data_IF_913681111378
#
_entry.id   IF_913681111378
#
_cell.length_a   1.000
_cell.length_b   1.000
_cell.length_c   1.000
_cell.angle_alpha   90.00
_cell.angle_beta   90.00
_cell.angle_gamma   90.00
#
_symmetry.space_group_name_H-M   'P 1'
#
loop_
_entity.id
_entity.type
_entity.pdbx_description
1 polymer ?
#
# COMPACT_ATOMS: atom_id res chain seq x y z
N UNK A 1 -43.04 -19.11 -76.12
CA UNK A 1 -42.89 -20.14 -75.99
C UNK A 1 -41.14 -20.83 -75.24
N UNK A 2 -41.49 -21.82 -75.15
CA UNK A 2 -40.30 -23.24 -74.80
C UNK A 2 -38.92 -22.49 -74.58
N UNK A 3 -37.69 -22.82 -73.07
CA UNK A 3 -37.14 -24.53 -73.01
C UNK A 3 -36.47 -23.80 -71.67
N UNK A 4 -36.07 -23.96 -70.54
CA UNK A 4 -35.81 -25.23 -69.74
C UNK A 4 -34.84 -25.01 -68.90
N UNK A 5 -34.58 -25.36 -68.36
CA UNK A 5 -33.14 -26.13 -67.35
C UNK A 5 -31.71 -25.18 -67.09
N UNK A 6 -30.53 -25.23 -65.61
CA UNK A 6 -30.71 -26.59 -65.03
C UNK A 6 -30.16 -25.91 -63.60
N UNK A 7 -30.83 -26.94 -62.77
CA UNK A 7 -30.49 -27.42 -61.35
C UNK A 7 -28.63 -27.14 -60.70
N UNK A 8 -27.98 -26.41 -60.19
CA UNK A 8 -26.71 -26.78 -59.76
C UNK A 8 -27.26 -26.81 -58.16
N UNK A 9 -27.16 -27.61 -57.36
CA UNK A 9 -27.61 -27.69 -55.70
C UNK A 9 -25.78 -27.70 -55.27
N UNK A 10 -25.60 -26.94 -55.01
CA UNK A 10 -24.00 -27.00 -54.27
C UNK A 10 -24.47 -26.09 -52.55
N UNK A 11 -24.51 -27.65 -52.16
CA UNK A 11 -23.99 -27.82 -50.27
C UNK A 11 -23.70 -26.00 -49.94
N UNK A 12 -24.22 -25.56 -48.74
CA UNK A 12 -24.23 -24.65 -47.89
C UNK A 12 -23.13 -24.92 -46.74
N UNK A 13 -21.76 -25.04 -46.50
CA UNK A 13 -21.05 -24.84 -45.59
C UNK A 13 -21.28 -23.27 -44.84
N UNK A 14 -22.10 -23.35 -43.51
CA UNK A 14 -22.38 -21.91 -43.12
C UNK A 14 -20.70 -22.06 -41.86
N UNK A 15 -19.68 -21.22 -42.57
CA UNK A 15 -18.61 -21.18 -41.73
C UNK A 15 -19.09 -19.37 -40.81
N UNK A 16 -19.54 -18.89 -39.67
CA UNK A 16 -19.46 -18.25 -39.21
C UNK A 16 -18.08 -17.54 -38.77
N UNK A 17 -18.02 -16.77 -39.79
CA UNK A 17 -16.94 -15.51 -39.40
C UNK A 17 -16.75 -15.54 -38.26
N UNK A 18 -15.62 -15.74 -37.57
CA UNK A 18 -15.15 -14.83 -36.50
C UNK A 18 -14.47 -13.35 -36.93
N UNK A 19 -15.45 -12.56 -36.62
CA UNK A 19 -15.32 -11.16 -36.42
C UNK A 19 -14.45 -10.63 -35.32
N UNK A 20 -12.93 -10.60 -35.41
CA UNK A 20 -11.98 -10.17 -34.44
C UNK A 20 -12.41 -9.02 -33.62
N UNK A 21 -12.65 -8.89 -32.52
CA UNK A 21 -12.98 -7.96 -31.30
C UNK A 21 -12.83 -6.34 -32.44
N UNK A 22 -14.22 -5.55 -32.09
CA UNK A 22 -13.88 -4.55 -31.72
C UNK A 22 -13.86 -4.23 -30.45
N UNK A 23 -12.68 -3.84 -29.93
CA UNK A 23 -12.48 -4.01 -28.42
C UNK A 23 -14.30 -2.63 -27.51
N UNK A 24 -14.51 -3.78 -26.97
CA UNK A 24 -14.81 -3.02 -25.52
C UNK A 24 -14.37 -1.69 -25.17
N UNK A 25 -14.86 -0.98 -25.14
CA UNK A 25 -14.25 0.53 -24.08
C UNK A 25 -13.72 -0.17 -22.82
N UNK A 26 -12.28 -0.33 -22.42
CA UNK A 26 -11.46 -0.66 -21.62
C UNK A 26 -12.46 0.10 -20.25
N UNK A 27 -12.59 -0.99 -19.72
CA UNK A 27 -13.33 -0.41 -18.31
C UNK A 27 -12.72 0.95 -17.98
N UNK A 28 -13.41 2.04 -17.59
CA UNK A 28 -13.71 3.47 -17.51
C UNK A 28 -12.25 3.73 -16.87
N UNK A 29 -11.41 4.36 -17.31
CA UNK A 29 -10.23 5.04 -16.73
C UNK A 29 -10.20 5.40 -15.18
N UNK A 30 -9.62 4.81 -13.99
CA UNK A 30 -9.55 4.90 -12.61
C UNK A 30 -9.36 6.65 -12.75
N UNK A 31 -10.81 7.35 -12.34
CA UNK A 31 -10.44 8.48 -11.68
C UNK A 31 -9.75 8.80 -10.77
N UNK A 32 -8.27 9.28 -11.65
CA UNK A 32 -7.14 9.61 -10.66
C UNK A 32 -7.53 10.66 -9.21
N UNK A 33 -7.89 9.82 -8.51
CA UNK A 33 -7.41 10.73 -6.65
C UNK A 33 -6.33 10.48 -6.85
N UNK A 34 -5.66 11.91 -6.73
CA UNK A 34 -4.29 11.86 -6.50
C UNK A 34 -4.38 11.11 -5.27
N UNK A 35 -3.54 10.29 -5.28
CA UNK A 35 -3.18 9.57 -4.57
C UNK A 35 -1.89 10.41 -3.46
N UNK A 36 -2.06 10.86 -2.35
CA UNK A 36 -1.05 11.20 -1.30
C UNK A 36 0.38 10.63 -0.74
N UNK A 37 1.44 10.48 -1.48
CA UNK A 37 2.67 9.29 -1.26
C UNK A 37 3.80 10.63 -0.50
N UNK A 38 4.39 9.68 0.26
CA UNK A 38 5.58 9.96 1.07
C UNK A 38 6.74 10.59 -0.11
N UNK A 39 6.57 10.36 -1.02
CA UNK A 39 7.57 10.99 -2.27
C UNK A 39 7.04 12.62 -2.95
N UNK A 40 5.89 12.67 -2.75
CA UNK A 40 5.20 14.06 -2.71
C UNK A 40 6.06 15.13 -1.84
N UNK A 41 6.69 14.66 -0.69
CA UNK A 41 7.18 15.48 0.13
C UNK A 41 8.58 14.74 0.88
N UNK A 42 9.44 14.23 -0.56
CA UNK A 42 10.64 13.76 -0.71
C UNK A 42 11.26 12.33 -0.22
N UNK A 43 10.93 11.72 0.48
CA UNK A 43 10.71 10.64 0.66
C UNK A 43 11.82 10.00 -0.39
N UNK A 44 12.38 9.00 -0.26
CA UNK A 44 13.29 8.08 -0.98
C UNK A 44 12.90 6.60 -1.08
N UNK A 45 12.88 6.43 -0.36
CA UNK A 45 12.17 4.91 -0.31
C UNK A 45 13.36 3.65 -0.50
N UNK A 46 14.56 4.02 -0.28
CA UNK A 46 15.17 3.27 -0.52
C UNK A 46 16.18 2.38 0.88
N UNK A 47 15.62 2.60 1.97
CA UNK A 47 15.86 2.00 2.86
C UNK A 47 17.22 2.44 3.68
N UNK A 48 17.55 3.48 3.09
CA UNK A 48 19.04 4.23 3.98
C UNK A 48 18.39 5.81 4.24
N UNK A 49 18.19 6.99 3.60
CA UNK A 49 17.71 7.93 3.93
C UNK A 49 16.31 7.70 5.29
N UNK A 50 16.39 8.62 6.13
CA UNK A 50 15.26 9.13 6.64
C UNK A 50 14.12 9.21 6.18
N UNK A 51 12.71 8.67 6.23
CA UNK A 51 11.79 9.11 5.31
C UNK A 51 10.85 9.34 6.50
N UNK A 52 10.83 9.33 7.69
CA UNK A 52 9.87 9.60 8.89
C UNK A 52 9.13 11.17 8.62
N UNK A 53 10.18 12.49 8.23
CA UNK A 53 8.96 13.79 7.91
C UNK A 53 8.46 13.59 6.66
N UNK A 54 8.75 13.09 5.44
CA UNK A 54 7.86 13.04 4.54
C UNK A 54 6.51 11.70 4.67
N UNK A 55 6.75 10.78 5.60
CA UNK A 55 5.63 9.90 5.48
C UNK A 55 4.81 10.82 6.53
N UNK A 56 5.21 11.81 7.95
CA UNK A 56 4.31 12.64 8.39
C UNK A 56 3.86 13.32 7.92
N UNK A 57 4.60 14.54 6.88
CA UNK A 57 4.33 15.31 6.40
C UNK A 57 2.79 14.66 5.26
N UNK A 58 3.00 13.67 4.94
CA UNK A 58 1.84 12.90 3.73
C UNK A 58 0.63 12.63 4.72
N UNK A 59 1.01 11.98 5.87
CA UNK A 59 -0.03 11.99 7.39
C UNK A 59 -1.05 13.02 7.42
N UNK A 60 -0.04 13.95 7.23
CA UNK A 60 -0.61 15.68 7.76
C UNK A 60 -1.79 15.49 7.07
N UNK A 61 -1.99 15.26 6.10
CA UNK A 61 -3.05 15.54 5.05
C UNK A 61 -4.62 14.64 5.78
N UNK A 62 -4.10 13.92 6.43
CA UNK A 62 -5.63 13.22 7.53
C UNK A 62 -6.07 12.62 5.76
N UNK A 63 -5.77 11.52 5.03
CA UNK A 63 -5.77 10.75 4.39
C UNK A 63 -5.83 9.57 4.00
N UNK A 64 -6.09 8.55 3.31
CA UNK A 64 -5.20 7.41 3.32
C UNK A 64 -4.13 7.55 2.62
N UNK A 65 -2.79 7.54 3.08
CA UNK A 65 -1.65 7.38 2.65
C UNK A 65 -1.90 6.96 1.52
N UNK A 66 -1.30 6.82 0.24
CA UNK A 66 -0.23 5.27 -0.84
C UNK A 66 1.05 5.29 -0.16
N UNK A 67 1.68 4.14 0.10
CA UNK A 67 2.52 3.67 0.41
C UNK A 67 3.35 2.89 -0.96
N UNK A 68 3.93 3.41 -1.96
CA UNK A 68 4.52 2.73 -3.00
C UNK A 68 5.44 1.28 -2.79
N UNK A 69 5.42 0.70 -3.67
CA UNK A 69 7.08 -0.17 -3.35
C UNK A 69 8.10 0.56 -2.58
N UNK A 70 8.78 -0.20 -1.82
CA UNK A 70 10.23 0.66 -1.33
C UNK A 70 10.49 0.11 -0.30
N UNK A 71 11.34 0.75 0.42
CA UNK A 71 11.79 0.54 1.96
C UNK A 71 11.79 1.77 2.59
N UNK A 72 11.21 2.32 3.39
CA UNK A 72 11.17 3.27 4.44
C UNK A 72 11.56 3.28 5.40
N UNK A 73 13.36 4.00 5.73
CA UNK A 73 13.11 3.95 7.26
C UNK A 73 13.36 5.21 7.83
N UNK A 74 12.90 4.47 9.01
CA UNK A 74 12.24 5.59 10.11
C UNK A 74 12.58 5.75 11.44
N UNK A 75 13.39 6.70 11.81
CA UNK A 75 14.18 7.32 12.53
C UNK A 75 13.03 7.73 13.81
N UNK A 76 12.14 7.86 13.28
CA UNK A 76 11.16 8.15 15.04
C UNK A 76 9.15 7.92 14.75
N UNK A 77 8.52 7.79 15.26
CA UNK A 77 6.87 7.19 15.80
C UNK A 77 6.57 7.79 14.29
N UNK A 78 5.49 7.22 13.78
CA UNK A 78 4.65 7.74 12.76
C UNK A 78 3.36 7.53 13.30
N UNK A 79 3.25 9.19 13.35
CA UNK A 79 1.47 9.58 14.15
C UNK A 79 0.78 9.16 13.09
N UNK A 80 -0.30 8.80 12.93
CA UNK A 80 -1.58 7.75 11.78
C UNK A 80 -3.18 8.86 12.58
N UNK A 81 -3.53 9.81 12.12
CA UNK A 81 -4.74 10.80 12.30
C UNK A 81 -5.63 10.12 12.30
N UNK A 82 -6.86 10.08 12.76
CA UNK A 82 -7.94 9.65 12.53
C UNK A 82 -8.76 10.46 11.22
N UNK A 83 -9.41 9.50 10.28
CA UNK A 83 -9.88 9.78 9.15
C UNK A 83 -8.79 9.51 7.88
N UNK A 84 -7.32 9.06 8.53
CA UNK A 84 -6.19 8.84 7.73
C UNK A 84 -5.88 7.70 6.93
N UNK A 85 -4.99 7.44 6.83
CA UNK A 85 -4.44 5.67 6.98
C UNK A 85 -3.17 5.74 6.11
N UNK A 86 -2.45 4.65 6.46
CA UNK A 86 -1.38 3.53 5.39
C UNK A 86 -2.12 2.85 4.28
N UNK A 87 -1.67 2.48 3.03
CA UNK A 87 -2.32 1.70 2.15
C UNK A 87 -1.06 1.26 1.26
N UNK A 88 -0.79 0.44 1.28
CA UNK A 88 0.12 -0.04 -0.25
C UNK A 88 1.39 -1.22 0.15
N UNK A 89 1.70 -1.75 -0.87
CA UNK A 89 2.95 -2.51 -0.56
C UNK A 89 4.18 -2.58 -0.06
N UNK A 90 4.49 -1.21 1.00
CA UNK A 90 6.01 -0.55 1.12
C UNK A 90 6.60 -1.26 2.06
N UNK A 91 7.62 -1.54 2.87
CA UNK A 91 8.20 -2.14 3.43
C UNK A 91 8.87 -0.54 4.90
N UNK A 92 8.57 -0.56 5.99
CA UNK A 92 8.66 0.05 6.57
C UNK A 92 9.67 -0.19 7.66
N UNK A 93 10.79 0.44 8.06
CA UNK A 93 12.05 -0.36 9.03
C UNK A 93 12.44 0.93 9.97
N UNK A 94 11.39 0.52 11.18
CA UNK A 94 12.16 1.51 12.20
C UNK A 94 13.54 1.39 12.72
N UNK A 95 14.00 2.69 12.69
CA UNK A 95 15.45 2.89 12.98
C UNK A 95 15.68 3.55 14.39
N UNK A 96 15.00 2.66 15.64
CA UNK A 96 14.93 3.45 16.74
C UNK A 96 15.99 3.56 17.67
N UNK A 97 17.36 2.46 17.37
CA UNK A 97 18.26 2.09 18.00
C UNK A 97 19.66 3.01 17.81
N UNK A 98 19.16 4.69 17.94
CA UNK A 98 20.30 5.31 17.72
C UNK A 98 20.48 5.80 19.31
N UNK A 99 20.48 4.77 20.49
CA UNK A 99 21.45 4.55 21.40
C UNK A 99 22.29 3.88 21.41
N UNK A 100 23.49 4.20 22.40
CA UNK A 100 24.58 3.08 22.61
C UNK A 100 24.30 2.11 23.00
N UNK A 101 25.07 0.96 23.06
CA UNK A 101 24.40 -0.44 23.41
C UNK A 101 24.16 -0.65 24.75
N UNK A 102 24.26 0.55 25.58
CA UNK A 102 24.20 0.60 27.11
C UNK A 102 23.16 1.33 27.80
N UNK A 103 22.50 2.06 26.66
CA UNK A 103 21.56 2.51 26.94
C UNK A 103 20.14 1.74 26.29
N UNK A 104 19.16 1.27 27.13
CA UNK A 104 17.91 0.36 26.69
C UNK A 104 17.30 1.78 25.24
N UNK A 105 17.09 0.95 24.41
CA UNK A 105 16.27 2.40 23.73
C UNK A 105 14.83 2.45 24.18
N UNK A 106 14.61 3.97 24.09
CA UNK A 106 13.55 4.42 24.06
C UNK A 106 12.18 3.81 23.96
N UNK A 107 11.17 3.49 24.61
CA UNK A 107 9.96 2.36 24.53
C UNK A 107 8.82 3.45 23.22
N UNK A 108 9.96 2.95 21.64
CA UNK A 108 9.05 3.64 20.82
C UNK A 108 8.15 2.70 19.42
N UNK A 109 6.92 3.79 19.25
CA UNK A 109 6.39 2.38 18.53
C UNK A 109 6.39 3.07 16.99
N UNK A 110 6.40 2.37 15.89
CA UNK A 110 6.69 2.23 14.72
C UNK A 110 5.77 2.84 14.16
N UNK A 111 3.97 2.76 14.52
CA UNK A 111 2.90 3.48 14.00
C UNK A 111 2.47 3.64 15.60
N UNK A 112 2.21 5.03 15.73
CA UNK A 112 1.06 5.37 17.00
C UNK A 112 -0.55 6.00 15.69
N UNK A 113 -1.28 5.22 16.45
CA UNK A 113 -2.68 5.75 15.64
C UNK A 113 -3.82 6.57 16.62
N UNK A 114 -4.49 7.55 16.55
CA UNK A 114 -5.47 8.13 17.65
C UNK A 114 -6.26 8.51 16.05
N UNK A 115 -7.50 8.79 17.35
CA UNK A 115 -8.69 9.33 17.00
C UNK A 115 -9.40 8.22 15.53
N UNK A 116 -10.86 8.87 14.84
CA UNK A 116 -11.54 7.97 14.52
C UNK A 116 -11.40 7.53 12.92
N UNK A 117 -11.49 6.28 12.88
CA UNK A 117 -11.83 5.82 11.06
C UNK A 117 -10.71 5.57 10.96
N UNK A 118 -9.46 5.36 10.89
CA UNK A 118 -7.84 4.79 10.39
C UNK A 118 -7.88 3.60 10.19
N UNK A 119 -7.17 3.95 8.83
CA UNK A 119 -6.93 2.67 8.45
C UNK A 119 -5.39 1.82 8.23
N UNK A 120 -4.72 0.23 8.24
CA UNK A 120 -3.69 0.65 7.77
C UNK A 120 -3.48 -1.01 7.30
N UNK A 121 -3.39 -1.04 5.42
CA UNK A 121 -3.28 -2.01 4.72
C UNK A 121 -1.82 -2.37 4.04
N UNK A 122 -1.88 -3.37 3.94
CA UNK A 122 -1.31 -4.29 2.68
C UNK A 122 0.59 -3.55 2.90
N UNK A 123 0.87 -3.35 4.16
CA UNK A 123 2.77 -2.80 4.14
C UNK A 123 3.21 -3.80 5.38
N UNK A 124 4.24 -3.49 5.22
CA UNK A 124 5.36 -4.16 6.31
C UNK A 124 5.49 -3.73 7.08
N UNK A 125 5.95 -3.90 8.92
CA UNK A 125 6.91 -3.26 9.25
C UNK A 125 8.07 -3.78 10.10
N UNK A 126 8.95 -3.59 9.41
CA UNK A 126 10.35 -4.58 9.57
C UNK A 126 11.34 -3.62 10.57
N UNK A 127 11.54 -4.09 11.79
CA UNK A 127 12.25 -4.25 12.81
C UNK A 127 13.75 -4.65 12.78
N UNK A 128 14.94 -3.63 12.35
CA UNK A 128 15.70 -4.95 12.63
C UNK A 128 16.19 -5.33 14.08
N UNK A 129 16.38 -6.20 14.85
CA UNK A 129 15.94 -6.66 16.09
C UNK A 129 17.87 -6.56 16.53
N UNK A 130 17.52 -5.49 17.78
CA UNK A 130 18.90 -5.24 18.53
C UNK A 130 18.41 -5.85 19.91
N UNK A 131 19.22 -6.38 20.56
CA UNK A 131 19.48 -6.75 21.66
C UNK A 131 19.12 -6.02 23.01
N UNK A 132 18.14 -6.05 24.00
CA UNK A 132 17.67 -4.83 24.43
C UNK A 132 16.77 -3.71 23.89
N UNK A 133 16.71 -4.20 23.02
CA UNK A 133 15.55 -2.69 22.16
C UNK A 133 14.35 -3.25 22.33
N UNK A 134 13.72 -2.37 22.94
CA UNK A 134 11.99 -2.31 23.58
C UNK A 134 11.33 -1.66 22.56
N UNK A 135 10.34 -2.10 21.49
CA UNK A 135 9.18 -1.13 20.77
C UNK A 135 8.23 -1.81 20.22
N UNK A 136 6.70 -0.85 20.46
CA UNK A 136 5.95 -1.64 19.71
C UNK A 136 5.59 -1.47 18.03
N UNK A 137 5.15 -2.60 17.37
CA UNK A 137 4.68 -2.51 16.32
C UNK A 137 3.68 -1.01 15.92
N UNK A 138 3.06 -1.72 16.37
CA UNK A 138 1.34 -0.43 16.38
C UNK A 138 1.02 -0.42 17.29
N UNK A 139 0.48 1.03 18.16
CA UNK A 139 -0.09 1.05 19.29
C UNK A 139 -1.45 2.37 18.86
N UNK A 140 -2.81 1.80 19.24
CA UNK A 140 -3.95 2.58 19.08
C UNK A 140 -3.79 3.38 20.27
N UNK A 141 -4.16 4.71 20.57
CA UNK A 141 -4.00 6.10 21.71
C UNK A 141 -5.39 6.44 21.14
N UNK A 142 -6.13 6.03 21.96
CA UNK A 142 -7.91 7.05 22.18
C UNK A 142 -8.26 6.68 20.40
N UNK A 143 -8.66 5.79 19.94
CA UNK A 143 -8.98 5.27 18.90
C UNK A 143 -10.00 4.29 18.66
N UNK A 144 -10.88 4.79 17.80
CA UNK A 144 -12.19 3.85 17.34
C UNK A 144 -12.37 3.90 16.06
N UNK A 145 -12.49 2.47 15.81
CA UNK A 145 -12.73 1.81 14.64
C UNK A 145 -11.56 2.13 13.64
N UNK A 146 -10.41 1.43 14.27
CA UNK A 146 -8.84 1.23 13.66
C UNK A 146 -9.30 -0.45 12.79
N UNK A 147 -8.75 -0.23 11.58
CA UNK A 147 -8.57 -1.39 10.64
C UNK A 147 -7.20 -1.78 10.29
N UNK A 148 -6.89 -3.00 10.77
CA UNK A 148 -5.62 -3.15 10.36
C UNK A 148 -5.88 -4.53 9.78
N UNK A 149 -5.04 -4.56 8.24
CA UNK A 149 -5.35 -5.56 7.26
C UNK A 149 -4.22 -5.84 6.62
N UNK A 150 -3.99 -7.31 6.66
CA UNK A 150 -2.72 -7.78 5.93
C UNK A 150 -1.17 -7.17 6.15
N UNK A 151 -1.33 -6.53 7.39
CA UNK A 151 0.11 -5.99 7.99
C UNK A 151 0.45 -6.35 8.48
N UNK A 152 2.07 -7.21 7.85
CA UNK A 152 3.01 -8.00 8.46
C UNK A 152 4.18 -7.23 9.47
N UNK A 153 3.88 -7.72 10.52
CA UNK A 153 4.73 -7.04 12.05
C UNK A 153 6.13 -8.17 11.93
N UNK A 154 7.23 -8.10 12.29
CA UNK A 154 8.41 -8.35 12.20
C UNK A 154 10.14 -7.81 12.59
N UNK A 155 10.33 -8.64 13.42
CA UNK A 155 11.48 -8.53 14.03
C UNK A 155 11.65 -7.72 14.96
N UNK A 156 10.40 -7.52 16.33
CA UNK A 156 10.56 -7.01 17.66
C UNK A 156 10.58 -8.46 18.38
N UNK A 157 11.24 -7.81 19.74
CA UNK A 157 11.18 -8.68 20.63
C UNK A 157 10.48 -9.56 21.34
N UNK A 158 9.65 -10.37 21.71
CA UNK A 158 8.93 -10.91 22.38
C UNK A 158 8.89 -11.16 24.11
N UNK A 159 9.05 -9.99 24.48
CA UNK A 159 9.17 -10.11 26.36
C UNK A 159 8.54 -9.62 26.64
#
# INVERSE_FOLDING_TARGET
MKTKNLFCLALALWFPSLLIGKGIPDAQAQTGTENVTPYDYGAVGDGVADDSNAIQSALGTRKVVSLPFGTFRTTKTLSVPGGGGLSGPATIVPDFDLLPPDQPSTYASAIVVSGDNALLEGFKIKKEFADGSYANGIVGDHVRNLIVRDVEISGYSAR
#
